data_IF_733755180954
#
_entry.id   IF_733755180954
#
_cell.length_a   1.000
_cell.length_b   1.000
_cell.length_c   1.000
_cell.angle_alpha   90.00
_cell.angle_beta   90.00
_cell.angle_gamma   90.00
#
_symmetry.space_group_name_H-M   'P 1'
#
loop_
_entity.id
_entity.type
_entity.pdbx_description
1 polymer ?
#
# COMPACT_ATOMS: atom_id res chain seq x y z
N UNK A 1 69.41 63.90 17.10
CA UNK A 1 68.84 64.32 18.68
C UNK A 1 67.81 62.77 18.89
N UNK A 2 68.16 62.14 19.68
CA UNK A 2 67.11 60.98 20.13
C UNK A 2 66.44 60.41 19.35
N UNK A 3 66.80 58.70 19.52
CA UNK A 3 65.71 57.55 20.58
C UNK A 3 64.73 57.53 20.10
N UNK A 4 64.00 56.03 19.94
CA UNK A 4 64.64 54.43 20.77
C UNK A 4 63.93 53.51 19.78
N UNK A 5 64.34 52.62 19.78
CA UNK A 5 63.19 51.05 20.39
C UNK A 5 62.09 50.47 19.79
N UNK A 6 61.75 49.71 19.05
CA UNK A 6 60.65 48.66 19.10
C UNK A 6 60.91 47.49 18.23
N UNK A 7 61.32 46.04 19.29
CA UNK A 7 61.25 44.95 18.71
C UNK A 7 60.23 44.68 18.44
N UNK A 8 59.80 43.80 17.51
CA UNK A 8 58.78 43.30 16.87
C UNK A 8 59.04 41.54 16.17
N UNK A 9 58.47 40.90 17.06
CA UNK A 9 58.75 39.61 16.89
C UNK A 9 58.18 38.58 15.70
N UNK A 10 58.90 37.98 14.57
CA UNK A 10 58.63 37.55 13.56
C UNK A 10 58.31 36.21 14.14
N UNK A 11 56.70 35.73 14.16
CA UNK A 11 55.61 34.60 14.43
C UNK A 11 55.59 33.77 13.06
N UNK A 12 56.19 33.14 12.32
CA UNK A 12 55.98 32.51 10.71
C UNK A 12 55.36 31.47 11.23
N UNK A 13 54.21 31.32 11.43
CA UNK A 13 52.34 30.59 11.12
C UNK A 13 52.71 29.77 9.77
N UNK A 14 53.29 28.53 9.97
CA UNK A 14 53.14 27.28 8.79
C UNK A 14 52.02 27.13 8.82
N UNK A 15 51.03 27.29 8.25
CA UNK A 15 49.72 26.68 8.11
C UNK A 15 49.83 25.51 7.10
N UNK A 16 49.66 24.25 7.79
CA UNK A 16 49.52 23.12 6.94
C UNK A 16 48.29 22.89 6.76
N UNK A 17 47.85 22.44 5.41
CA UNK A 17 46.66 22.75 4.67
C UNK A 17 46.51 21.21 4.55
N UNK A 18 45.60 20.28 5.57
CA UNK A 18 45.66 18.89 5.63
C UNK A 18 44.39 18.53 4.49
N UNK A 19 44.67 18.22 3.17
CA UNK A 19 43.31 18.55 2.55
C UNK A 19 42.66 16.72 2.97
N UNK A 20 41.97 16.65 3.57
CA UNK A 20 41.17 15.18 3.74
C UNK A 20 39.77 15.27 2.71
N UNK A 21 40.11 14.08 1.97
CA UNK A 21 39.55 14.24 0.64
C UNK A 21 37.79 13.53 1.21
N UNK A 22 37.27 14.22 0.92
CA UNK A 22 35.58 13.76 1.55
C UNK A 22 35.00 13.10 0.34
N UNK A 23 35.14 11.74 0.39
CA UNK A 23 34.45 10.83 -0.06
C UNK A 23 33.01 10.97 0.43
N UNK A 24 32.32 11.65 -0.25
CA UNK A 24 30.90 12.02 -0.52
C UNK A 24 30.35 10.30 -0.64
N UNK A 25 30.38 9.03 -0.66
CA UNK A 25 29.61 7.91 -0.71
C UNK A 25 28.22 8.20 -0.22
N UNK A 26 27.57 9.01 -0.40
CA UNK A 26 25.92 9.05 -0.40
C UNK A 26 24.97 8.32 -1.34
N UNK A 27 25.56 6.63 -1.06
CA UNK A 27 24.71 5.54 -1.79
C UNK A 27 23.73 5.88 -0.39
N UNK A 28 22.47 6.51 -0.51
CA UNK A 28 21.44 6.09 0.28
C UNK A 28 20.83 4.59 0.13
N UNK A 29 21.75 3.88 1.22
CA UNK A 29 21.11 2.54 1.22
C UNK A 29 19.49 2.33 1.59
N UNK A 30 18.91 2.15 0.53
CA UNK A 30 17.02 1.83 0.55
C UNK A 30 17.18 0.18 1.55
N UNK A 31 17.44 0.46 2.28
CA UNK A 31 17.43 -0.92 3.20
C UNK A 31 16.40 -2.03 3.50
N UNK A 32 15.00 -1.75 2.96
CA UNK A 32 14.17 -2.81 3.39
C UNK A 32 13.13 -2.81 2.14
N UNK A 33 12.78 -4.50 1.72
CA UNK A 33 12.21 -5.20 0.68
C UNK A 33 10.76 -4.87 1.42
N UNK A 34 9.31 -4.40 0.86
CA UNK A 34 8.08 -4.22 0.83
C UNK A 34 7.26 -4.61 -0.04
N UNK A 35 8.28 -4.95 -1.23
CA UNK A 35 7.52 -5.25 -2.64
C UNK A 35 8.54 -3.95 -3.23
N UNK A 36 6.95 -3.95 -4.95
CA UNK A 36 6.94 -3.12 -6.09
C UNK A 36 6.24 -1.73 -5.28
N UNK A 37 7.15 -0.70 -5.33
CA UNK A 37 6.52 0.54 -4.86
C UNK A 37 6.27 1.77 -6.03
N UNK A 38 5.59 2.27 -6.92
CA UNK A 38 5.38 2.80 -7.99
C UNK A 38 5.90 3.84 -7.74
N UNK A 39 5.78 5.13 -6.02
CA UNK A 39 7.29 5.99 -5.77
C UNK A 39 8.54 5.85 -6.28
N UNK A 40 8.92 4.78 -6.27
CA UNK A 40 10.20 4.51 -6.10
C UNK A 40 10.64 3.80 -7.26
N UNK A 41 10.25 2.84 -8.03
CA UNK A 41 10.14 1.52 -8.46
C UNK A 41 9.81 2.04 -9.68
N UNK A 42 10.61 1.79 -11.00
CA UNK A 42 9.98 1.57 -12.45
C UNK A 42 9.48 0.51 -13.04
N UNK A 43 7.77 0.54 -13.13
CA UNK A 43 7.21 -0.59 -13.65
C UNK A 43 7.52 -1.68 -14.99
N UNK A 44 8.65 -0.38 -15.76
CA UNK A 44 9.44 -1.27 -16.76
C UNK A 44 10.98 -1.47 -16.48
N UNK A 45 11.57 -1.40 -14.97
CA UNK A 45 12.84 -1.88 -14.55
C UNK A 45 12.09 -3.77 -14.33
N UNK A 46 10.88 -4.07 -13.68
CA UNK A 46 10.68 -4.89 -13.27
C UNK A 46 10.72 -6.30 -13.87
N UNK A 47 11.06 -7.56 -13.29
CA UNK A 47 11.32 -8.98 -13.81
C UNK A 47 11.15 -9.87 -13.23
N UNK A 48 10.62 -10.77 -14.08
CA UNK A 48 9.77 -11.90 -13.83
C UNK A 48 11.03 -12.95 -13.83
N UNK A 49 11.20 -13.47 -12.16
CA UNK A 49 11.91 -14.13 -11.51
C UNK A 49 11.04 -15.70 -11.24
N UNK A 50 12.05 -17.21 -11.14
CA UNK A 50 11.37 -18.17 -11.09
C UNK A 50 12.66 -18.76 -10.27
N UNK A 51 11.60 -19.69 -8.56
CA UNK A 51 12.47 -20.36 -7.83
C UNK A 51 13.04 -21.45 -8.24
N UNK A 52 14.67 -21.81 -8.57
CA UNK A 52 15.27 -22.59 -8.85
C UNK A 52 14.89 -23.94 -8.38
N UNK A 53 15.40 -25.12 -8.98
CA UNK A 53 15.69 -26.51 -8.03
C UNK A 53 15.94 -26.39 -6.67
N UNK A 54 15.59 -26.74 -5.63
CA UNK A 54 16.16 -27.11 -4.60
C UNK A 54 15.42 -27.26 -3.14
N UNK A 55 15.77 -27.07 -1.93
CA UNK A 55 14.88 -26.57 -0.68
C UNK A 55 13.85 -25.41 -0.66
N UNK A 56 13.28 -25.09 -0.15
CA UNK A 56 12.11 -23.74 -0.14
C UNK A 56 13.04 -22.68 0.21
N UNK A 57 12.92 -21.61 -0.29
CA UNK A 57 13.55 -20.36 -0.28
C UNK A 57 12.59 -18.99 0.70
N UNK A 58 13.39 -18.78 1.38
CA UNK A 58 12.45 -18.00 3.08
C UNK A 58 12.64 -16.48 2.29
N UNK A 59 11.46 -15.53 2.51
CA UNK A 59 12.16 -14.31 2.30
C UNK A 59 12.31 -13.82 3.43
N UNK A 60 13.39 -13.23 3.35
CA UNK A 60 14.46 -12.68 4.38
C UNK A 60 13.37 -11.31 4.27
N UNK A 61 12.81 -11.35 5.63
CA UNK A 61 11.81 -9.72 6.19
C UNK A 61 12.41 -8.72 6.76
N UNK A 62 12.28 -7.84 6.72
CA UNK A 62 12.41 -6.51 7.16
C UNK A 62 12.07 -6.89 8.60
N UNK A 63 12.75 -6.60 9.35
CA UNK A 63 12.08 -6.51 11.28
C UNK A 63 10.78 -5.68 11.22
N UNK A 64 10.26 -4.84 10.40
CA UNK A 64 9.49 -3.93 10.82
C UNK A 64 8.01 -4.38 9.23
N UNK A 65 8.20 -5.11 8.26
CA UNK A 65 7.54 -5.76 7.21
C UNK A 65 6.31 -6.35 7.90
N UNK A 66 5.57 -6.00 7.01
CA UNK A 66 3.41 -6.24 7.61
C UNK A 66 3.49 -6.95 6.07
N UNK A 67 4.00 -6.78 5.13
CA UNK A 67 3.42 -7.55 4.10
C UNK A 67 4.16 -8.98 3.95
N UNK A 68 5.94 -9.34 4.31
CA UNK A 68 6.26 -10.09 4.51
C UNK A 68 6.10 -11.24 5.60
N UNK A 69 5.48 -11.78 5.66
CA UNK A 69 5.10 -12.87 6.60
C UNK A 69 6.89 -13.64 7.37
N UNK A 70 6.91 -13.69 9.06
CA UNK A 70 7.80 -14.31 9.30
C UNK A 70 7.78 -15.40 8.91
N UNK A 71 9.11 -16.52 8.16
CA UNK A 71 8.83 -17.71 7.62
C UNK A 71 7.79 -17.76 6.25
N UNK A 72 7.35 -17.17 5.83
CA UNK A 72 7.08 -16.86 4.51
C UNK A 72 7.62 -17.68 3.66
N UNK A 73 7.64 -18.41 2.61
CA UNK A 73 9.02 -19.04 1.98
C UNK A 73 7.86 -19.36 0.73
N UNK A 74 8.63 -19.58 -0.29
CA UNK A 74 8.68 -20.54 -1.37
C UNK A 74 9.22 -21.50 -2.10
N UNK A 75 8.60 -22.21 -2.80
CA UNK A 75 8.87 -23.44 -3.60
C UNK A 75 9.43 -23.50 -5.00
N UNK A 76 10.77 -24.43 -5.69
CA UNK A 76 10.65 -24.64 -6.47
C UNK A 76 9.88 -24.36 -7.85
N UNK A 77 9.64 -23.63 -8.64
CA UNK A 77 8.78 -23.11 -9.81
C UNK A 77 8.07 -22.31 -9.06
N UNK A 78 7.41 -21.65 -8.01
CA UNK A 78 6.89 -20.57 -8.33
C UNK A 78 8.07 -19.23 -8.57
N UNK A 79 6.70 -18.48 -9.14
CA UNK A 79 7.51 -17.53 -9.81
C UNK A 79 7.26 -15.91 -9.47
N UNK A 80 8.11 -15.08 -9.06
CA UNK A 80 7.83 -13.56 -8.38
C UNK A 80 8.44 -12.39 -9.14
N UNK A 81 7.69 -11.52 -8.81
CA UNK A 81 8.54 -9.97 -9.77
C UNK A 81 9.63 -9.49 -8.76
N UNK A 82 9.92 -9.02 -9.36
CA UNK A 82 11.60 -8.49 -8.84
C UNK A 82 11.55 -7.08 -9.47
N UNK A 83 11.87 -6.39 -8.18
CA UNK A 83 11.50 -4.81 -8.42
C UNK A 83 12.78 -4.36 -8.29
N UNK A 84 13.59 -4.58 -7.81
CA UNK A 84 14.73 -3.82 -7.06
C UNK A 84 16.10 -4.96 -6.83
N UNK A 85 17.61 -4.96 -7.40
CA UNK A 85 18.30 -5.84 -6.96
C UNK A 85 19.33 -5.06 -6.05
N UNK A 86 19.77 -5.97 -5.19
CA UNK A 86 20.77 -4.99 -4.16
C UNK A 86 21.94 -6.44 -3.80
N UNK A 87 23.33 -6.27 -4.63
CA UNK A 87 23.84 -7.23 -3.90
C UNK A 87 23.63 -8.29 -4.73
N UNK A 88 23.86 -9.50 -3.57
CA UNK A 88 22.94 -10.62 -3.95
C UNK A 88 21.49 -10.80 -3.46
N UNK A 89 20.74 -10.49 -3.30
CA UNK A 89 19.28 -9.95 -2.60
C UNK A 89 18.79 -9.07 -3.99
N UNK A 90 17.34 -10.11 -4.27
CA UNK A 90 16.40 -9.14 -5.06
C UNK A 90 15.14 -9.31 -3.88
N UNK A 91 14.72 -7.65 -4.05
CA UNK A 91 13.37 -7.28 -3.68
C UNK A 91 12.11 -8.14 -4.29
N UNK A 92 11.89 -9.16 -3.87
CA UNK A 92 10.76 -9.78 -4.46
C UNK A 92 9.04 -9.84 -3.81
N UNK A 93 7.99 -9.95 -4.76
CA UNK A 93 6.78 -9.75 -4.30
C UNK A 93 6.40 -10.87 -5.23
N UNK A 94 5.33 -11.66 -4.57
CA UNK A 94 4.65 -13.16 -4.79
C UNK A 94 3.43 -12.53 -4.64
N UNK A 95 2.46 -13.57 -5.38
CA UNK A 95 1.18 -13.75 -5.27
C UNK A 95 0.80 -15.28 -4.98
N UNK A 96 0.01 -14.91 -4.13
CA UNK A 96 -0.12 -16.60 -4.46
C UNK A 96 -1.90 -17.15 -4.56
N UNK A 97 -1.73 -17.75 -5.86
CA UNK A 97 -2.99 -18.60 -6.53
C UNK A 97 -3.90 -18.82 -5.48
N UNK A 98 -3.45 -19.56 -4.75
CA UNK A 98 -4.28 -20.09 -3.05
C UNK A 98 -5.13 -19.12 -2.77
N UNK A 99 -4.72 -17.66 -2.97
CA UNK A 99 -5.25 -16.94 -1.56
C UNK A 99 -6.27 -16.46 -2.57
N UNK A 100 -7.06 -15.41 -1.85
CA UNK A 100 -8.32 -14.46 -2.47
C UNK A 100 -7.27 -12.97 -3.43
N UNK A 101 -7.04 -12.42 -4.68
CA UNK A 101 -6.70 -11.57 -5.22
C UNK A 101 -6.55 -9.99 -4.35
N UNK A 102 -7.24 -10.07 -3.48
CA UNK A 102 -7.14 -8.89 -2.48
C UNK A 102 -6.38 -8.93 -1.13
N UNK A 103 -5.36 -10.24 -0.78
CA UNK A 103 -4.91 -10.69 0.38
C UNK A 103 -3.79 -11.89 0.13
N UNK A 104 -3.54 -11.92 -1.32
CA UNK A 104 -2.13 -12.60 -2.02
C UNK A 104 -0.90 -12.53 -1.47
N UNK A 105 -0.67 -11.20 -1.53
CA UNK A 105 0.67 -10.73 -1.79
C UNK A 105 1.94 -11.53 -0.35
N UNK A 106 2.85 -11.49 -0.68
CA UNK A 106 3.95 -11.79 -0.14
C UNK A 106 5.29 -10.86 -0.56
N UNK A 107 5.96 -10.10 -0.37
CA UNK A 107 7.21 -9.56 -0.31
C UNK A 107 8.24 -9.54 0.52
N UNK A 108 9.69 -9.32 -0.03
CA UNK A 108 11.01 -9.36 0.99
C UNK A 108 11.78 -9.67 0.25
N UNK A 109 13.11 -9.32 0.75
CA UNK A 109 14.38 -9.60 0.20
C UNK A 109 14.72 -11.52 -0.39
N UNK A 110 14.50 -12.00 -1.60
CA UNK A 110 15.08 -13.01 -1.96
C UNK A 110 16.98 -12.75 -1.98
N UNK A 111 17.18 -14.12 -1.66
CA UNK A 111 18.83 -14.60 -2.60
C UNK A 111 18.53 -14.61 -3.73
N UNK A 112 19.17 -14.03 -4.56
CA UNK A 112 19.24 -13.66 -6.40
C UNK A 112 19.90 -15.34 -6.57
N UNK A 113 20.58 -15.68 -6.60
CA UNK A 113 21.29 -16.94 -6.94
C UNK A 113 20.49 -18.26 -6.87
N UNK A 114 19.26 -18.02 -5.39
CA UNK A 114 18.28 -18.98 -5.78
C UNK A 114 17.07 -18.87 -6.88
N UNK A 115 17.41 -18.00 -7.53
CA UNK A 115 16.22 -17.16 -8.17
C UNK A 115 16.92 -17.44 -9.85
N UNK A 116 15.98 -17.64 -10.95
CA UNK A 116 16.76 -17.69 -12.19
C UNK A 116 15.54 -16.55 -13.16
N UNK A 117 15.85 -15.89 -13.98
CA UNK A 117 14.98 -14.55 -14.52
C UNK A 117 14.58 -15.14 -16.02
N UNK A 118 13.07 -15.20 -15.74
CA UNK A 118 12.03 -15.50 -16.94
C UNK A 118 12.00 -14.66 -17.89
N UNK A 119 12.05 -14.48 -19.41
CA UNK A 119 10.54 -13.60 -19.96
C UNK A 119 10.53 -14.64 -21.23
N UNK A 120 9.00 -14.96 -20.75
CA UNK A 120 8.00 -15.37 -21.43
C UNK A 120 7.41 -14.82 -22.62
N UNK A 121 7.03 -14.95 -23.40
CA UNK A 121 6.38 -13.90 -24.63
C UNK A 121 4.73 -13.57 -23.94
N UNK A 122 4.73 -12.45 -24.41
CA UNK A 122 3.80 -11.61 -23.57
C UNK A 122 2.32 -12.55 -24.06
N UNK A 123 1.71 -12.53 -23.01
CA UNK A 123 0.25 -13.03 -22.70
C UNK A 123 -0.71 -12.03 -21.91
N UNK A 124 -1.02 -10.45 -22.99
CA UNK A 124 -2.00 -9.56 -22.19
C UNK A 124 -3.21 -9.90 -22.23
N UNK A 125 -3.95 -10.68 -22.64
CA UNK A 125 -5.93 -11.13 -23.12
C UNK A 125 -6.04 -11.56 -22.13
N UNK A 126 -7.01 -11.22 -21.16
CA UNK A 126 -7.69 -11.92 -19.90
C UNK A 126 -8.07 -10.89 -19.47
N UNK A 127 -8.41 -10.81 -17.88
CA UNK A 127 -8.61 -9.87 -16.60
C UNK A 127 -7.70 -10.34 -15.88
N UNK A 128 -7.25 -9.05 -15.36
CA UNK A 128 -6.12 -8.71 -14.47
C UNK A 128 -6.71 -7.88 -13.06
N UNK A 129 -6.86 -8.19 -11.85
CA UNK A 129 -7.31 -7.84 -10.39
C UNK A 129 -8.24 -8.15 -9.98
N UNK A 130 -9.02 -7.15 -9.10
CA UNK A 130 -9.98 -7.74 -8.66
C UNK A 130 -11.19 -7.21 -8.44
N UNK A 131 -12.14 -7.25 -7.97
CA UNK A 131 -13.38 -6.50 -8.00
C UNK A 131 -13.29 -5.00 -7.45
N UNK A 132 -12.56 -4.59 -6.96
CA UNK A 132 -12.24 -3.29 -6.86
C UNK A 132 -11.49 -2.51 -7.86
N UNK A 133 -10.23 -2.98 -7.82
CA UNK A 133 -9.62 -2.56 -9.47
C UNK A 133 -9.37 -3.70 -10.48
N UNK A 134 -10.01 -3.10 -11.54
CA UNK A 134 -10.17 -4.37 -12.65
C UNK A 134 -9.46 -3.56 -13.98
N UNK A 135 -8.58 -4.66 -14.45
CA UNK A 135 -7.72 -4.58 -15.87
C UNK A 135 -8.20 -5.51 -17.09
N UNK A 136 -8.61 -4.58 -18.01
CA UNK A 136 -9.05 -6.36 -18.92
C UNK A 136 -8.53 -6.09 -20.33
N UNK A 137 -8.23 -6.82 -20.71
CA UNK A 137 -7.35 -6.81 -22.04
C UNK A 137 -7.92 -7.53 -23.04
N UNK A 138 -8.16 -7.08 -24.41
CA UNK A 138 -9.18 -7.47 -25.34
C UNK A 138 -7.79 -7.50 -26.23
N UNK A 139 -8.02 -8.67 -27.60
CA UNK A 139 -7.21 -8.35 -29.24
C UNK A 139 -8.28 -7.77 -29.49
N UNK A 140 -7.99 -6.86 -30.23
CA UNK A 140 -8.39 -5.41 -31.42
C UNK A 140 -7.61 -5.43 -32.78
N UNK A 141 -7.77 -6.09 -33.51
CA UNK A 141 -6.74 -6.15 -34.48
C UNK A 141 -5.63 -7.08 -34.39
N UNK A 142 -4.78 -5.84 -34.74
CA UNK A 142 -2.83 -5.92 -34.62
C UNK A 142 -2.76 -5.49 -33.57
N UNK A 143 -3.64 -5.18 -32.85
CA UNK A 143 -3.73 -4.08 -31.06
C UNK A 143 -3.93 -5.17 -29.68
N UNK A 144 -3.52 -4.92 -28.53
CA UNK A 144 -4.37 -5.44 -27.85
C UNK A 144 -5.35 -4.01 -26.89
N UNK A 145 -6.02 -3.65 -26.74
CA UNK A 145 -7.32 -2.91 -26.08
C UNK A 145 -6.75 -3.34 -24.74
N UNK A 146 -6.56 -2.08 -23.86
CA UNK A 146 -6.26 -2.53 -22.52
C UNK A 146 -7.51 -1.27 -21.75
N UNK A 147 -8.57 -1.83 -21.05
CA UNK A 147 -9.21 -0.80 -20.30
C UNK A 147 -8.71 -1.55 -18.80
N UNK A 148 -9.16 -0.18 -18.22
CA UNK A 148 -9.21 -0.10 -16.75
C UNK A 148 -9.69 1.03 -16.00
N UNK A 149 -10.73 0.25 -14.76
CA UNK A 149 -11.76 0.47 -14.11
C UNK A 149 -11.23 0.35 -12.56
N UNK A 150 -11.29 1.42 -11.54
CA UNK A 150 -11.51 1.37 -10.38
C UNK A 150 -12.62 1.90 -9.91
N UNK A 151 -13.40 1.11 -8.88
CA UNK A 151 -14.31 2.03 -8.33
C UNK A 151 -14.42 1.38 -6.87
N UNK A 152 -13.71 2.67 -6.31
CA UNK A 152 -13.94 2.52 -4.33
C UNK A 152 -14.77 3.24 -4.16
N UNK A 153 -15.22 2.14 -3.02
CA UNK A 153 -16.28 2.95 -1.73
C UNK A 153 -15.92 3.93 -1.22
N UNK A 154 -15.91 4.78 -0.69
CA UNK A 154 -15.85 6.27 0.23
C UNK A 154 -17.07 6.52 0.83
N UNK A 155 -17.31 6.35 2.26
CA UNK A 155 -18.15 6.65 2.41
C UNK A 155 -19.90 6.64 1.64
N UNK A 156 -20.71 8.04 1.45
CA UNK A 156 -21.29 7.57 1.02
C UNK A 156 -21.28 8.21 -1.15
N UNK A 157 -19.98 8.01 -1.51
CA UNK A 157 -19.89 8.32 -2.77
C UNK A 157 -19.01 7.14 -3.07
N UNK A 158 -18.88 7.13 -4.81
CA UNK A 158 -17.95 6.25 -5.56
C UNK A 158 -16.92 7.03 -6.16
N UNK A 159 -15.49 6.72 -5.51
CA UNK A 159 -14.59 7.36 -6.27
C UNK A 159 -14.11 6.57 -6.87
N UNK A 160 -14.04 7.07 -8.60
CA UNK A 160 -13.63 6.39 -9.65
C UNK A 160 -12.55 6.77 -10.56
N UNK A 161 -11.44 5.35 -10.77
CA UNK A 161 -10.76 5.87 -12.14
C UNK A 161 -10.38 4.85 -13.03
N UNK A 162 -10.18 5.31 -14.31
CA UNK A 162 -10.03 4.55 -15.65
C UNK A 162 -8.71 5.10 -16.62
N UNK A 163 -8.59 4.37 -17.23
CA UNK A 163 -7.66 4.46 -18.27
C UNK A 163 -7.99 3.67 -19.47
N UNK A 164 -7.34 3.78 -20.32
CA UNK A 164 -7.35 2.68 -21.70
C UNK A 164 -6.50 3.27 -22.32
N UNK A 165 -5.83 2.03 -23.27
CA UNK A 165 -4.55 2.03 -25.09
C UNK A 165 -4.89 1.16 -25.47
N UNK A 166 -4.47 1.20 -26.48
CA UNK A 166 -4.35 0.41 -27.80
C UNK A 166 -2.76 0.35 -28.00
N UNK A 167 -1.95 -0.92 -27.46
CA UNK A 167 -1.08 -1.36 -26.95
C UNK A 167 -0.47 -2.34 -28.89
N UNK A 168 0.86 -2.12 -28.22
CA UNK A 168 1.39 -3.70 -29.58
C UNK A 168 1.48 -4.90 -28.33
N UNK A 169 1.08 -6.08 -28.57
CA UNK A 169 0.46 -6.88 -28.16
C UNK A 169 1.90 -8.36 -28.37
N UNK A 170 2.76 -7.54 -29.09
CA UNK A 170 3.90 -8.36 -29.07
C UNK A 170 5.15 -8.64 -28.39
N UNK A 171 5.20 -6.57 -27.74
CA UNK A 171 6.27 -6.19 -26.89
C UNK A 171 5.40 -6.74 -25.32
N UNK A 172 6.31 -6.78 -24.75
CA UNK A 172 6.31 -6.98 -22.71
C UNK A 172 6.12 -5.90 -22.44
N UNK A 173 6.09 -4.62 -22.92
CA UNK A 173 6.08 -3.79 -21.87
C UNK A 173 5.68 -2.29 -22.81
N UNK A 174 4.29 -1.55 -22.30
CA UNK A 174 3.58 -0.68 -22.90
C UNK A 174 3.78 0.95 -21.76
N UNK A 175 3.64 2.09 -22.59
CA UNK A 175 3.54 3.31 -21.92
C UNK A 175 2.80 4.16 -22.56
N UNK A 176 1.52 5.21 -22.30
CA UNK A 176 0.50 5.84 -22.54
C UNK A 176 0.39 6.89 -21.81
N UNK A 177 -0.26 7.80 -22.46
CA UNK A 177 -0.96 8.77 -21.83
C UNK A 177 -2.54 7.99 -21.91
N UNK A 178 -3.69 8.82 -20.97
CA UNK A 178 -5.11 9.05 -21.32
C UNK A 178 -5.82 10.20 -20.82
N UNK A 179 -6.39 10.59 -21.54
CA UNK A 179 -7.77 11.28 -21.10
C UNK A 179 -9.03 11.28 -20.75
N UNK A 180 -9.63 11.41 -20.47
CA UNK A 180 -11.17 11.01 -20.00
C UNK A 180 -11.44 12.79 -19.63
N UNK A 181 -12.60 13.05 -20.38
CA UNK A 181 -13.44 14.62 -20.27
C UNK A 181 -14.01 14.29 -19.20
N UNK A 182 -14.81 13.63 -18.24
CA UNK A 182 -16.03 13.17 -17.78
C UNK A 182 -16.77 12.30 -18.25
N UNK A 183 -18.10 12.27 -17.50
CA UNK A 183 -18.90 11.65 -18.22
C UNK A 183 -19.70 11.62 -19.62
N UNK A 184 -19.53 10.83 -20.30
CA UNK A 184 -20.39 10.29 -21.60
C UNK A 184 -19.36 11.17 -22.82
N UNK A 185 -18.11 11.76 -23.04
CA UNK A 185 -17.13 12.07 -23.98
C UNK A 185 -16.26 11.43 -24.28
N UNK A 186 -15.90 11.09 -25.81
CA UNK A 186 -14.68 10.90 -26.52
C UNK A 186 -13.46 10.72 -25.67
N UNK A 187 -13.05 9.51 -24.97
CA UNK A 187 -11.81 9.13 -24.57
C UNK A 187 -11.12 9.18 -25.56
N UNK A 188 -9.69 9.71 -25.43
CA UNK A 188 -8.60 10.22 -25.79
C UNK A 188 -7.47 9.00 -25.40
N UNK A 189 -6.79 8.38 -26.40
CA UNK A 189 -6.02 7.39 -26.11
C UNK A 189 -4.33 8.66 -26.16
N UNK A 190 -3.76 8.56 -25.56
CA UNK A 190 -2.39 9.56 -26.00
C UNK A 190 -1.16 8.84 -26.04
N UNK A 191 -0.31 9.22 -26.34
CA UNK A 191 1.26 9.15 -26.56
C UNK A 191 1.39 9.24 -24.34
N UNK A 192 2.24 8.31 -24.06
CA UNK A 192 3.14 8.60 -22.88
C UNK A 192 3.90 10.39 -23.15
N UNK A 193 3.94 10.90 -21.84
CA UNK A 193 4.78 12.17 -21.75
C UNK A 193 5.34 11.84 -20.55
N UNK A 194 6.88 12.37 -20.91
CA UNK A 194 7.79 12.28 -19.21
C UNK A 194 7.40 13.11 -18.75
N UNK A 195 7.46 14.69 -19.02
CA UNK A 195 6.54 15.73 -18.51
C UNK A 195 5.58 15.00 -17.95
N UNK A 196 5.20 15.55 -16.93
CA UNK A 196 3.59 15.91 -16.30
C UNK A 196 3.27 17.01 -16.64
N UNK A 197 1.72 16.34 -17.47
CA UNK A 197 0.72 17.41 -17.78
C UNK A 197 -0.72 17.52 -16.99
N UNK A 198 -1.37 18.49 -16.71
CA UNK A 198 -2.56 18.76 -15.45
C UNK A 198 -3.31 17.69 -16.26
N UNK A 199 -3.66 16.92 -15.37
CA UNK A 199 -5.16 16.11 -15.92
C UNK A 199 -4.93 14.93 -17.14
N UNK A 200 -3.90 14.73 -17.07
CA UNK A 200 -3.52 13.78 -17.94
C UNK A 200 -2.48 12.75 -17.64
N UNK A 201 -3.80 11.61 -17.65
CA UNK A 201 -3.38 9.74 -17.04
C UNK A 201 -1.98 9.36 -17.78
N UNK A 202 -1.12 8.97 -16.72
CA UNK A 202 0.07 8.23 -17.85
C UNK A 202 0.21 6.71 -16.81
N UNK A 203 0.54 6.32 -17.84
CA UNK A 203 0.88 4.29 -17.26
C UNK A 203 2.56 4.17 -18.00
N UNK A 204 2.51 3.25 -17.24
CA UNK A 204 3.35 1.73 -17.61
C UNK A 204 3.06 0.85 -17.06
N UNK A 205 3.44 0.00 -17.96
CA UNK A 205 3.02 -1.68 -17.98
C UNK A 205 3.99 -2.55 -18.42
N UNK A 206 4.32 -3.54 -17.38
CA UNK A 206 4.78 -4.81 -17.42
C UNK A 206 3.94 -5.91 -17.62
N UNK A 207 3.76 -6.60 -18.39
CA UNK A 207 3.03 -8.08 -18.96
C UNK A 207 4.39 -9.08 -18.57
N UNK A 208 4.44 -10.06 -17.59
CA UNK A 208 5.48 -10.47 -17.32
C UNK A 208 4.77 -11.90 -16.61
N UNK A 209 4.74 -12.55 -17.41
CA UNK A 209 4.05 -14.05 -17.43
C UNK A 209 2.63 -13.89 -16.69
N UNK A 210 2.44 -14.65 -15.44
CA UNK A 210 1.17 -14.43 -14.86
C UNK A 210 1.31 -12.92 -14.10
N UNK A 211 2.01 -12.22 -14.17
CA UNK A 211 1.65 -10.72 -13.56
C UNK A 211 1.58 -9.76 -14.33
N UNK A 212 1.07 -8.42 -14.08
CA UNK A 212 0.91 -7.34 -14.57
C UNK A 212 1.27 -6.15 -13.84
N UNK A 213 2.28 -5.63 -14.06
CA UNK A 213 3.04 -4.65 -13.19
C UNK A 213 2.98 -3.56 -13.75
N UNK A 214 1.88 -2.17 -12.98
CA UNK A 214 0.99 -1.04 -13.08
C UNK A 214 1.94 0.17 -12.65
N UNK A 215 2.45 1.24 -13.40
CA UNK A 215 2.33 1.59 -12.50
C UNK A 215 1.82 3.02 -12.70
N UNK A 216 0.89 4.52 -12.58
CA UNK A 216 0.48 5.39 -12.81
C UNK A 216 0.59 6.63 -12.03
N UNK A 217 0.69 7.65 -12.68
CA UNK A 217 0.96 9.27 -12.00
C UNK A 217 0.01 9.95 -11.36
N UNK A 218 -0.92 8.97 -10.47
CA UNK A 218 -2.16 9.62 -9.43
C UNK A 218 -3.11 10.09 -10.25
N UNK A 219 -3.34 10.64 -11.75
CA UNK A 219 -3.58 10.99 -12.79
C UNK A 219 -5.51 10.71 -13.24
N UNK A 220 -5.00 9.11 -12.75
CA UNK A 220 -5.84 8.19 -13.90
C UNK A 220 -7.38 7.97 -12.83
N UNK A 221 -7.86 8.38 -11.83
CA UNK A 221 -9.07 8.69 -10.88
C UNK A 221 -9.02 9.76 -10.31
N UNK A 222 -9.82 9.85 -9.41
CA UNK A 222 -10.21 10.54 -8.15
C UNK A 222 -8.61 10.92 -7.19
N UNK A 223 -9.29 11.68 -6.13
CA UNK A 223 -7.98 11.93 -4.90
C UNK A 223 -7.84 10.31 -4.74
N UNK A 224 -6.70 9.68 -4.44
CA UNK A 224 -6.14 8.71 -4.29
C UNK A 224 -6.52 7.61 -4.92
N UNK A 225 -7.47 7.30 -5.62
CA UNK A 225 -7.47 6.45 -6.62
C UNK A 225 -5.82 6.24 -7.38
N UNK A 226 -5.27 4.95 -7.33
CA UNK A 226 -4.07 4.86 -8.16
C UNK A 226 -4.16 3.23 -8.71
N UNK A 227 -3.75 2.71 -9.86
CA UNK A 227 -3.91 1.54 -10.28
C UNK A 227 -2.17 1.03 -10.23
N UNK A 228 -1.18 1.61 -9.49
CA UNK A 228 -0.21 1.26 -9.11
C UNK A 228 0.37 0.12 -7.98
N UNK A 229 0.54 -1.20 -8.92
CA UNK A 229 0.76 -2.28 -8.12
C UNK A 229 1.17 -3.40 -8.71
N UNK A 230 1.61 -4.53 -7.96
CA UNK A 230 1.38 -6.04 -9.35
C UNK A 230 0.03 -6.63 -9.32
N UNK A 231 -0.41 -7.01 -10.13
CA UNK A 231 -1.50 -7.60 -10.59
C UNK A 231 -1.42 -8.93 -11.37
N UNK A 232 -2.61 -9.56 -10.44
CA UNK A 232 -2.19 -11.23 -11.19
C UNK A 232 -3.49 -11.65 -12.60
N UNK A 233 -3.44 -12.87 -13.29
CA UNK A 233 -4.89 -12.75 -13.50
C UNK A 233 -6.12 -13.26 -12.88
N UNK A 234 -6.97 -12.81 -13.21
CA UNK A 234 -8.78 -12.92 -12.01
C UNK A 234 -8.89 -14.08 -12.33
N UNK A 235 -8.89 -15.16 -13.04
CA UNK A 235 -9.09 -17.16 -13.60
C UNK A 235 -8.12 -17.53 -13.24
N UNK A 236 -6.50 -17.01 -12.56
CA UNK A 236 -5.93 -17.92 -11.84
C UNK A 236 -6.49 -18.93 -11.06
N UNK A 237 -6.29 -20.33 -10.88
CA UNK A 237 -6.62 -20.66 -10.04
C UNK A 237 -4.88 -21.55 -9.08
N UNK A 238 -4.90 -22.25 -7.97
CA UNK A 238 -3.75 -22.89 -7.09
C UNK A 238 -4.06 -24.46 -8.09
N UNK A 239 -2.57 -24.38 -8.31
CA UNK A 239 -2.14 -25.62 -8.51
C UNK A 239 -2.36 -26.85 -7.82
N UNK A 240 -2.06 -28.50 -8.03
CA UNK A 240 -2.55 -29.29 -7.22
C UNK A 240 -1.11 -29.68 -6.35
N UNK A 241 -0.77 -29.05 -6.88
CA UNK A 241 0.53 -29.29 -5.58
C UNK A 241 0.77 -28.23 -3.88
N UNK A 242 -0.09 -27.39 -4.16
CA UNK A 242 -0.71 -25.97 -3.36
C UNK A 242 -1.21 -26.29 -1.95
N UNK A 243 -1.98 -27.05 -2.59
CA UNK A 243 -3.31 -27.31 -1.70
C UNK A 243 -3.02 -28.28 -0.22
N UNK A 244 -1.78 -28.97 -0.13
CA UNK A 244 -2.09 -29.99 1.22
C UNK A 244 -1.10 -28.68 2.26
N UNK A 245 -0.82 -27.55 2.31
CA UNK A 245 0.38 -26.93 3.51
C UNK A 245 -0.99 -26.22 4.34
N UNK A 246 -2.21 -26.25 4.52
CA UNK A 246 -3.24 -25.72 5.52
C UNK A 246 -3.55 -27.00 6.20
N UNK A 247 -2.53 -27.06 7.50
CA UNK A 247 -2.87 -27.67 8.98
C UNK A 247 -1.98 -27.42 10.38
N UNK A 248 -2.59 -26.45 10.71
CA UNK A 248 -2.15 -26.52 12.26
C UNK A 248 -2.72 -25.29 13.00
N UNK A 249 -3.75 -25.42 13.94
CA UNK A 249 -4.04 -24.08 14.66
C UNK A 249 -3.72 -24.47 16.35
N UNK A 250 -3.26 -23.64 17.38
CA UNK A 250 -4.35 -23.41 18.28
C UNK A 250 -4.79 -21.64 19.29
N UNK A 251 -5.46 -21.99 20.23
CA UNK A 251 -6.61 -20.75 20.40
C UNK A 251 -6.80 -19.97 21.44
N UNK A 252 -7.53 -19.23 22.13
CA UNK A 252 -8.05 -18.09 23.23
C UNK A 252 -7.17 -17.76 24.64
N UNK A 253 -7.17 -16.56 25.06
CA UNK A 253 -9.06 -15.49 24.98
C UNK A 253 -8.21 -14.32 26.03
N UNK A 254 -9.05 -13.50 26.08
CA UNK A 254 -9.56 -12.21 26.97
C UNK A 254 -10.39 -11.27 26.61
N UNK A 255 -11.05 -10.77 27.83
CA UNK A 255 -12.75 -10.10 27.98
C UNK A 255 -12.67 -8.65 27.59
N UNK A 256 -13.62 -8.20 26.66
CA UNK A 256 -13.69 -7.02 26.03
C UNK A 256 -14.72 -5.81 26.58
N UNK A 257 -14.79 -4.77 26.44
CA UNK A 257 -15.03 -3.43 27.35
C UNK A 257 -17.00 -3.30 26.51
N UNK A 258 -17.84 -2.72 27.36
CA UNK A 258 -19.45 -2.39 26.78
C UNK A 258 -19.88 -1.85 25.25
N UNK A 259 -19.98 -2.61 24.50
CA UNK A 259 -20.65 -2.01 23.24
C UNK A 259 -19.78 -2.48 22.15
N UNK A 260 -19.19 -2.92 22.27
CA UNK A 260 -17.81 -4.03 21.18
C UNK A 260 -18.32 -5.05 21.05
N UNK A 261 -18.33 -5.29 19.34
CA UNK A 261 -18.92 -6.22 18.93
C UNK A 261 -17.92 -7.85 19.17
N UNK A 262 -18.19 -8.92 19.66
CA UNK A 262 -17.57 -9.65 19.99
C UNK A 262 -17.28 -10.04 18.49
N UNK A 263 -16.91 -10.29 17.65
CA UNK A 263 -16.85 -10.18 16.69
C UNK A 263 -15.21 -9.09 16.43
N UNK A 264 -14.76 -7.92 16.98
CA UNK A 264 -13.80 -7.74 17.38
C UNK A 264 -12.73 -8.15 17.61
N UNK A 265 -13.25 -9.03 19.03
CA UNK A 265 -12.15 -10.06 19.54
C UNK A 265 -12.17 -11.03 18.84
N UNK A 266 -12.94 -11.68 18.25
CA UNK A 266 -12.69 -13.20 17.65
C UNK A 266 -11.59 -12.58 16.19
N UNK A 267 -12.16 -11.50 15.69
CA UNK A 267 -11.39 -11.01 14.85
C UNK A 267 -9.58 -10.65 15.15
N UNK A 268 -9.49 -9.78 16.69
CA UNK A 268 -8.09 -9.68 16.84
C UNK A 268 -7.57 -11.67 17.54
N UNK A 269 -8.42 -12.42 17.77
CA UNK A 269 -7.80 -13.82 18.43
C UNK A 269 -7.53 -14.10 17.33
N UNK A 270 -7.49 -14.35 15.61
CA UNK A 270 -7.45 -14.90 14.54
C UNK A 270 -6.78 -14.14 13.63
N UNK A 271 -6.26 -12.61 14.18
CA UNK A 271 -5.50 -12.01 13.41
C UNK A 271 -3.68 -13.15 14.08
N UNK A 272 -3.78 -13.38 14.80
CA UNK A 272 -2.14 -14.17 15.16
C UNK A 272 -1.29 -13.08 15.66
N UNK A 273 -2.20 -12.37 15.85
CA UNK A 273 -0.62 -10.85 16.43
C UNK A 273 -0.11 -10.29 15.12
N UNK A 274 -0.87 -10.45 14.08
CA UNK A 274 -0.23 -9.75 12.83
C UNK A 274 -1.08 -8.66 12.86
N UNK A 275 0.05 -7.74 12.74
CA UNK A 275 -0.54 -5.98 13.04
C UNK A 275 -1.44 -5.22 12.34
N UNK A 276 -1.25 -5.80 10.53
CA UNK A 276 -2.06 -5.11 9.76
C UNK A 276 -3.88 -6.24 10.22
N UNK A 277 -3.61 -7.44 9.92
CA UNK A 277 -5.05 -7.98 10.45
C UNK A 277 -5.52 -7.53 11.83
N UNK A 278 -4.82 -6.86 12.90
CA UNK A 278 -5.53 -6.36 14.07
C UNK A 278 -5.97 -4.96 13.50
N UNK A 279 -5.20 -4.04 12.99
CA UNK A 279 -5.63 -2.83 12.54
C UNK A 279 -6.70 -3.13 12.01
N UNK A 280 -6.85 -4.28 10.37
CA UNK A 280 -8.17 -3.99 9.94
C UNK A 280 -9.54 -4.53 11.53
N UNK A 281 -9.52 -5.53 12.04
CA UNK A 281 -10.00 -6.03 12.92
C UNK A 281 -10.65 -4.28 13.56
N UNK A 282 -9.77 -3.74 13.79
CA UNK A 282 -9.81 -2.26 14.89
C UNK A 282 -10.53 -1.28 13.50
N UNK A 283 -10.29 -1.09 12.66
CA UNK A 283 -11.08 -0.74 11.53
C UNK A 283 -12.66 -0.55 11.16
N UNK A 284 -12.49 -2.71 11.07
CA UNK A 284 -13.75 -2.56 11.08
C UNK A 284 -14.50 -2.66 11.86
N UNK A 285 -14.18 -2.72 13.18
CA UNK A 285 -15.04 -2.53 14.59
C UNK A 285 -15.38 -0.98 14.72
N UNK A 286 -13.96 0.13 14.38
CA UNK A 286 -14.39 1.85 14.45
C UNK A 286 -15.57 1.83 13.25
N UNK A 287 -15.49 1.16 12.10
CA UNK A 287 -16.29 2.11 10.91
C UNK A 287 -17.89 1.62 11.37
N UNK A 288 -18.06 0.90 12.30
CA UNK A 288 -19.36 0.06 12.69
C UNK A 288 -19.84 0.79 13.98
N UNK A 289 -18.99 1.10 14.63
CA UNK A 289 -18.71 2.08 16.06
C UNK A 289 -18.99 3.98 15.34
N UNK A 290 -18.57 4.00 14.31
CA UNK A 290 -18.60 5.25 13.79
C UNK A 290 -20.19 5.41 13.36
N UNK A 291 -20.33 4.31 12.04
CA UNK A 291 -21.70 3.98 11.91
C UNK A 291 -22.79 4.24 13.06
N UNK A 292 -22.75 3.42 13.92
CA UNK A 292 -23.68 4.03 15.17
C UNK A 292 -23.45 4.79 15.99
N UNK A 293 -22.16 5.88 15.94
CA UNK A 293 -22.43 7.27 16.52
C UNK A 293 -22.79 7.99 15.67
N UNK A 294 -23.19 8.16 14.16
CA UNK A 294 -23.84 8.97 13.31
C UNK A 294 -25.22 8.72 13.15
N UNK A 295 -25.19 7.59 13.69
CA UNK A 295 -27.15 7.27 13.20
C UNK A 295 -28.04 7.42 14.95
N UNK A 296 -27.11 7.60 15.55
CA UNK A 296 -27.95 8.06 16.91
C UNK A 296 -27.44 9.63 16.88
N UNK A 297 -26.79 10.57 16.44
CA UNK A 297 -26.43 11.88 16.12
C UNK A 297 -27.62 12.56 15.22
N UNK A 298 -27.99 11.91 14.35
CA UNK A 298 -29.02 12.25 13.23
C UNK A 298 -29.98 12.35 13.96
N UNK A 299 -30.85 11.03 14.54
CA UNK A 299 -31.88 10.91 15.18
C UNK A 299 -31.81 12.12 16.69
N UNK A 300 -30.96 12.48 17.07
CA UNK A 300 -30.91 13.29 18.18
C UNK A 300 -31.19 14.62 17.72
N UNK A 301 -30.06 15.15 16.48
CA UNK A 301 -30.38 16.29 16.50
C UNK A 301 -31.78 16.85 15.33
N UNK A 302 -32.67 15.57 14.41
CA UNK A 302 -34.22 15.65 14.37
C UNK A 302 -34.97 15.88 15.48
N UNK A 303 -34.49 15.56 16.59
CA UNK A 303 -35.66 15.74 17.60
C UNK A 303 -34.99 17.39 18.87
N UNK A 304 -34.12 18.05 18.21
CA UNK A 304 -33.31 19.37 19.11
C UNK A 304 -33.93 20.24 18.21
N UNK A 305 -33.98 21.48 18.71
CA UNK A 305 -34.33 22.59 18.25
C UNK A 305 -33.00 23.00 17.61
N UNK A 306 -33.27 24.30 16.44
CA UNK A 306 -32.18 24.65 15.93
C UNK A 306 -31.19 25.27 16.76
N UNK A 307 -31.41 25.88 18.02
CA UNK A 307 -29.96 26.51 19.30
C UNK A 307 -29.51 24.59 19.88
N UNK A 308 -30.10 24.13 20.00
CA UNK A 308 -29.82 23.02 20.66
C UNK A 308 -29.03 22.04 19.36
N UNK A 309 -29.56 21.39 18.39
CA UNK A 309 -28.82 20.85 17.45
C UNK A 309 -27.60 21.50 17.25
N UNK A 310 -27.54 23.02 16.91
CA UNK A 310 -25.79 23.26 16.57
C UNK A 310 -25.03 23.04 17.86
N UNK A 311 -25.76 23.42 19.16
CA UNK A 311 -24.70 22.77 20.14
C UNK A 311 -24.20 21.51 19.87
N UNK A 312 -25.12 20.65 20.10
CA UNK A 312 -24.80 18.79 19.51
C UNK A 312 -23.96 18.88 18.93
N UNK A 313 -23.96 19.97 17.42
CA UNK A 313 -22.91 19.40 16.30
C UNK A 313 -21.77 19.77 16.82
N UNK A 314 -21.68 21.31 17.60
CA UNK A 314 -20.17 21.68 18.34
C UNK A 314 -19.23 20.64 18.93
N UNK A 315 -20.51 20.19 20.02
CA UNK A 315 -20.03 18.75 21.25
C UNK A 315 -19.11 17.97 20.38
N UNK A 316 -19.86 17.64 19.10
CA UNK A 316 -19.50 16.53 18.63
C UNK A 316 -17.86 16.53 17.56
N UNK A 317 -18.00 17.98 16.95
CA UNK A 317 -16.62 17.94 16.30
C UNK A 317 -15.43 18.98 17.60
N UNK A 318 -15.99 19.29 18.83
CA UNK A 318 -15.03 19.25 19.71
C UNK A 318 -14.27 18.15 20.53
N UNK A 319 -15.76 16.96 20.46
CA UNK A 319 -15.06 14.98 20.78
C UNK A 319 -13.99 14.46 19.79
N UNK A 320 -14.40 14.96 18.24
CA UNK A 320 -13.60 14.21 17.23
C UNK A 320 -11.85 14.92 17.58
N UNK A 321 -12.18 16.13 17.56
CA UNK A 321 -10.62 16.56 17.61
C UNK A 321 -9.73 16.40 18.72
N UNK A 322 -10.58 16.15 19.91
CA UNK A 322 -10.24 15.49 21.32
C UNK A 322 -9.75 13.70 20.89
N UNK A 323 -10.86 13.26 20.41
CA UNK A 323 -10.20 12.18 20.12
C UNK A 323 -9.02 11.77 19.12
N UNK A 324 -8.97 12.52 18.28
CA UNK A 324 -7.79 12.33 17.49
C UNK A 324 -6.24 12.31 17.57
N UNK A 325 -6.53 13.89 19.02
CA UNK A 325 -5.00 13.50 19.75
C UNK A 325 -5.08 13.12 20.81
N UNK A 326 -6.00 12.45 21.41
CA UNK A 326 -5.66 11.46 22.46
C UNK A 326 -5.03 9.93 21.97
N UNK A 327 -5.79 9.72 20.75
CA UNK A 327 -5.14 8.75 19.81
C UNK A 327 -4.06 9.09 18.92
N UNK A 328 -3.45 9.73 18.95
CA UNK A 328 -2.45 10.00 17.70
C UNK A 328 -1.26 9.05 18.42
N UNK A 329 -0.62 8.75 16.98
CA UNK A 329 0.54 7.50 16.92
C UNK A 329 1.74 8.42 17.81
N UNK A 330 1.73 7.21 18.67
CA UNK A 330 3.35 7.70 19.56
C UNK A 330 4.29 7.17 18.11
N UNK A 331 4.79 8.15 17.47
CA UNK A 331 6.12 8.16 16.41
C UNK A 331 7.26 7.92 16.57
N UNK A 332 7.82 7.49 18.20
CA UNK A 332 8.95 7.21 18.57
C UNK A 332 8.90 5.49 19.11
N UNK A 333 7.69 5.17 19.10
CA UNK A 333 6.96 3.88 19.17
C UNK A 333 7.11 2.86 18.21
N UNK A 334 7.40 1.56 17.65
CA UNK A 334 7.07 0.29 16.76
C UNK A 334 5.73 1.09 16.08
N UNK A 335 5.54 -0.19 15.19
CA UNK A 335 4.08 -0.31 14.66
C UNK A 335 3.21 -0.81 15.48
N UNK A 336 3.13 -1.23 16.62
CA UNK A 336 2.68 -1.71 17.78
C UNK A 336 1.76 0.11 18.32
N UNK A 337 2.15 1.27 17.97
CA UNK A 337 1.75 2.28 18.56
C UNK A 337 0.85 2.47 17.68
N UNK A 338 0.37 1.79 16.09
CA UNK A 338 -0.29 2.28 15.59
C UNK A 338 -1.99 1.01 15.94
N UNK A 339 -1.50 0.47 16.33
CA UNK A 339 -2.53 -0.93 16.93
C UNK A 339 -3.06 -0.38 17.87
N UNK A 340 -2.24 0.37 19.01
CA UNK A 340 -2.77 1.10 20.34
C UNK A 340 -3.48 2.18 20.25
N UNK A 341 -3.23 2.81 18.98
CA UNK A 341 -3.89 4.47 18.00
C UNK A 341 -5.34 3.67 17.80
N UNK A 342 -5.14 2.86 16.84
CA UNK A 342 -6.47 2.47 16.05
C UNK A 342 -7.66 1.57 17.44
N UNK A 343 -6.77 1.06 18.38
CA UNK A 343 -8.16 0.35 19.23
C UNK A 343 -8.42 1.84 20.60
N UNK A 344 -7.64 2.83 20.71
CA UNK A 344 -8.01 4.11 21.40
C UNK A 344 -9.40 4.33 20.10
N UNK A 345 -8.91 4.67 18.76
CA UNK A 345 -9.97 4.89 18.26
C UNK A 345 -11.17 4.43 18.30
N UNK A 346 -11.23 2.80 18.38
CA UNK A 346 -12.25 1.72 18.78
C UNK A 346 -13.12 2.24 19.86
N UNK A 347 -12.33 2.12 20.94
CA UNK A 347 -12.93 2.32 22.10
C UNK A 347 -13.81 3.31 22.83
N UNK A 348 -12.82 4.74 22.43
CA UNK A 348 -13.38 5.90 22.55
C UNK A 348 -14.82 6.34 21.64
N UNK A 349 -14.85 5.57 19.96
CA UNK A 349 -16.02 6.09 19.65
C UNK A 349 -17.34 5.13 20.16
N UNK A 350 -17.10 3.96 21.04
CA UNK A 350 -18.18 3.05 20.67
C UNK A 350 -18.64 3.66 21.79
N UNK A 351 -17.54 4.31 23.19
CA UNK A 351 -18.42 4.90 24.77
C UNK A 351 -18.88 6.30 24.01
N UNK A 352 -18.63 7.17 23.06
CA UNK A 352 -19.52 8.06 22.90
C UNK A 352 -20.78 7.68 21.89
N UNK A 353 -21.07 6.70 21.18
CA UNK A 353 -22.10 6.02 20.67
C UNK A 353 -23.06 5.69 21.48
N UNK A 354 -22.78 5.09 22.36
CA UNK A 354 -23.44 4.97 24.01
C UNK A 354 -24.09 5.91 24.75
N UNK A 355 -23.12 7.01 24.97
CA UNK A 355 -23.28 8.33 25.67
C UNK A 355 -24.27 8.70 24.62
N UNK A 356 -23.84 9.58 23.59
CA UNK A 356 -25.63 9.85 22.61
C UNK A 356 -26.52 8.80 22.35
N UNK A 357 -26.76 7.52 22.56
CA UNK A 357 -28.35 6.99 22.80
C UNK A 357 -29.02 6.41 24.17
N UNK A 358 -28.04 6.70 25.32
CA UNK A 358 -28.60 7.59 26.42
C UNK A 358 -29.62 8.59 26.33
N UNK A 359 -28.53 9.53 25.78
CA UNK A 359 -28.93 10.82 25.26
C UNK A 359 -30.52 10.90 24.78
N UNK A 360 -30.65 9.67 23.38
CA UNK A 360 -31.98 9.50 23.17
C UNK A 360 -33.05 8.75 23.49
N UNK A 361 -32.50 7.49 24.64
CA UNK A 361 -33.16 7.39 25.06
C UNK A 361 -34.23 8.19 26.73
N UNK A 362 -33.64 9.36 26.68
CA UNK A 362 -34.48 10.54 27.91
C UNK A 362 -35.22 11.31 26.94
#
# INVERSE_FOLDING_TARGET
>A
MSFWLGTFSRLTLAALAVSIPVVVNAAEQKKDCFGFDAVDDDPLAARLYEVQPGDKVEFQCPARSVVCKKGAFLLPGDQVIVSRVDGNKACAEYHSPAKRPDNDETAGWLPLDRLAEKSPAPDWVGRWGDSETRITAKQQKDKVRIDAEANLQFGNGEQGGQFAALIDGAQAQAKFGYESDGEGKDEKLLPYQDKSSPGVCQVKLSQLGRYLVVGDNHMCGGINVSFSRVYRRADEKASAGEAEAQASKPAESGKQPDGIRPSYKSCLDKSGGVTIAMRNCAASEYKYQDGRLNDVYRALRSRLDKAAAAQLRDEQRGWIGERDKQCEVDKNSGTAALIVSDDCSVETTAKRAAELESRLSR
#
